data_IF_366666664558
#
_entry.id   IF_366666664558
#
_cell.length_a   1.000
_cell.length_b   1.000
_cell.length_c   1.000
_cell.angle_alpha   90.00
_cell.angle_beta   90.00
_cell.angle_gamma   90.00
#
_symmetry.space_group_name_H-M   'P 1'
#
loop_
_entity.id
_entity.type
_entity.pdbx_description
1 polymer ?
#
# COMPACT_ATOMS: atom_id res chain seq x y z
N UNK A 1 6.02 18.08 -31.55
CA UNK A 1 6.52 17.80 -30.22
C UNK A 1 6.05 19.31 -28.96
N UNK A 2 6.11 19.88 -28.34
CA UNK A 2 5.89 21.18 -27.83
C UNK A 2 4.93 21.47 -28.15
N UNK A 3 4.22 21.95 -28.80
CA UNK A 3 2.54 22.11 -29.39
C UNK A 3 1.82 21.04 -28.82
N UNK A 4 2.13 19.76 -29.15
CA UNK A 4 1.53 18.60 -28.27
C UNK A 4 1.47 18.78 -26.97
N UNK A 5 2.42 18.76 -26.16
CA UNK A 5 2.42 19.06 -24.49
C UNK A 5 1.70 20.19 -24.15
N UNK A 6 1.42 21.10 -25.16
CA UNK A 6 1.07 22.53 -24.51
C UNK A 6 -0.70 22.15 -25.02
N UNK A 7 -0.84 21.57 -25.49
CA UNK A 7 -2.54 21.15 -25.53
C UNK A 7 -2.76 20.06 -24.88
N UNK A 8 -1.80 19.44 -24.49
CA UNK A 8 -2.15 18.35 -23.18
C UNK A 8 -2.60 18.91 -21.85
N UNK A 9 -1.72 20.04 -21.55
CA UNK A 9 -2.14 21.16 -20.43
C UNK A 9 -3.46 21.76 -20.79
N UNK A 10 -3.62 22.17 -21.73
CA UNK A 10 -4.84 23.05 -21.82
C UNK A 10 -6.16 22.31 -21.87
N UNK A 11 -6.04 21.49 -22.03
CA UNK A 11 -7.48 20.24 -21.99
C UNK A 11 -8.15 20.34 -20.52
N UNK A 12 -9.30 20.75 -20.16
CA UNK A 12 -9.35 20.78 -19.06
C UNK A 12 -9.79 19.55 -18.37
N UNK A 13 -10.28 18.39 -19.35
CA UNK A 13 -9.94 17.13 -18.63
C UNK A 13 -8.99 16.42 -17.79
N UNK A 14 -7.66 16.75 -18.84
CA UNK A 14 -6.17 16.24 -18.48
C UNK A 14 -5.98 17.35 -17.20
N UNK A 15 -6.00 18.13 -17.26
CA UNK A 15 -5.88 19.39 -15.61
C UNK A 15 -6.62 18.80 -14.49
N UNK A 16 -7.69 18.11 -15.11
CA UNK A 16 -8.45 17.85 -13.47
C UNK A 16 -8.10 16.81 -13.13
N UNK A 17 -7.83 16.07 -14.00
CA UNK A 17 -7.26 14.37 -13.98
C UNK A 17 -5.20 14.67 -12.92
N UNK A 18 -4.69 15.99 -13.51
CA UNK A 18 -3.54 15.53 -13.16
C UNK A 18 -4.15 16.67 -11.28
N UNK A 19 -4.90 17.22 -11.30
CA UNK A 19 -5.12 18.07 -10.09
C UNK A 19 -5.68 17.47 -8.83
N UNK A 20 -6.15 16.74 -9.65
CA UNK A 20 -7.17 15.37 -8.53
C UNK A 20 -5.85 14.40 -8.50
N UNK A 21 -4.93 13.76 -8.97
CA UNK A 21 -3.56 13.32 -8.75
C UNK A 21 -3.00 13.62 -7.82
N UNK A 22 -2.38 15.00 -7.98
CA UNK A 22 -1.22 15.87 -7.25
C UNK A 22 -2.37 15.78 -5.64
N UNK A 23 -3.60 16.44 -5.48
CA UNK A 23 -4.35 15.92 -4.44
C UNK A 23 -4.57 14.84 -3.86
N UNK A 24 -4.31 13.98 -4.52
CA UNK A 24 -4.51 12.89 -3.54
C UNK A 24 -2.89 12.43 -3.24
N UNK A 25 -1.91 12.77 -3.66
CA UNK A 25 -0.39 12.63 -3.15
C UNK A 25 0.11 13.42 -2.59
N UNK A 26 -0.71 14.69 -1.87
CA UNK A 26 -0.61 15.69 -1.23
C UNK A 26 -1.25 15.24 0.58
N UNK A 27 -2.65 14.08 -0.02
CA UNK A 27 -3.36 13.78 1.29
C UNK A 27 -2.54 12.68 1.95
N UNK A 28 -2.02 11.72 0.61
CA UNK A 28 -1.71 10.39 1.19
C UNK A 28 0.13 11.02 1.83
N UNK A 29 0.91 12.29 1.36
CA UNK A 29 1.83 12.77 2.35
C UNK A 29 1.58 13.12 3.60
N UNK A 30 0.49 13.66 3.82
CA UNK A 30 0.14 13.95 4.99
C UNK A 30 -0.75 12.57 5.60
N UNK A 31 -1.11 12.09 5.11
CA UNK A 31 -1.01 10.50 5.93
C UNK A 31 -0.02 10.05 6.67
N UNK A 32 1.23 10.10 5.94
CA UNK A 32 2.29 9.70 6.35
C UNK A 32 2.74 10.09 7.29
N UNK A 33 2.70 11.36 7.89
CA UNK A 33 2.93 12.26 8.75
C UNK A 33 2.77 11.77 10.00
N UNK A 34 1.15 11.29 10.03
CA UNK A 34 0.48 10.50 11.28
C UNK A 34 0.63 9.60 11.83
N UNK A 35 1.66 8.84 12.63
CA UNK A 35 1.80 7.83 13.49
C UNK A 35 0.59 6.75 13.51
N UNK A 36 1.03 5.78 13.77
CA UNK A 36 -0.22 4.74 14.12
C UNK A 36 -0.38 4.96 15.68
N UNK A 37 -1.75 5.01 16.25
CA UNK A 37 -1.58 4.78 17.38
C UNK A 37 -1.10 3.76 18.30
N UNK A 38 -0.60 3.99 19.70
CA UNK A 38 0.02 3.12 19.96
C UNK A 38 1.38 2.08 19.38
N UNK A 39 1.79 3.11 18.99
CA UNK A 39 3.70 2.53 18.42
C UNK A 39 3.97 3.66 18.86
N UNK A 40 5.88 3.50 19.62
CA UNK A 40 6.91 4.06 19.42
C UNK A 40 7.43 4.62 18.48
N UNK A 41 7.82 5.44 17.93
CA UNK A 41 8.25 6.32 16.74
C UNK A 41 9.54 6.36 17.17
N UNK A 42 10.41 6.11 18.17
CA UNK A 42 11.83 6.35 18.52
C UNK A 42 12.74 5.14 18.66
N UNK A 43 11.41 4.15 18.62
CA UNK A 43 12.11 2.88 18.35
C UNK A 43 12.92 2.59 16.90
N UNK A 44 12.36 3.32 15.89
CA UNK A 44 12.97 3.07 14.40
C UNK A 44 14.15 4.40 13.99
N UNK A 45 14.44 4.88 15.66
CA UNK A 45 15.68 5.89 15.06
C UNK A 45 17.12 5.28 15.98
N UNK A 46 16.97 3.99 15.88
CA UNK A 46 18.18 3.44 15.77
C UNK A 46 18.44 1.99 15.42
N UNK A 47 19.17 2.71 13.82
CA UNK A 47 19.81 1.50 13.16
C UNK A 47 20.82 0.58 13.49
N UNK A 48 20.06 -0.26 14.28
CA UNK A 48 20.58 -1.46 14.18
C UNK A 48 20.61 -2.86 13.30
N UNK A 49 21.21 -2.34 11.90
CA UNK A 49 21.70 -4.17 11.31
C UNK A 49 20.66 -4.31 10.10
N UNK A 50 19.48 -3.40 9.46
CA UNK A 50 19.18 -3.96 7.69
C UNK A 50 18.85 -2.64 7.05
N UNK A 51 20.23 -2.45 6.54
CA UNK A 51 20.35 -1.31 5.67
C UNK A 51 19.66 -1.50 4.14
N UNK A 52 19.31 -2.73 4.04
CA UNK A 52 19.28 -2.55 2.76
C UNK A 52 17.14 -2.56 2.56
N UNK A 53 16.62 -4.19 2.71
CA UNK A 53 15.32 -3.73 2.67
C UNK A 53 14.72 -3.35 3.30
N UNK A 54 14.12 -2.98 4.56
CA UNK A 54 13.60 -1.67 5.05
C UNK A 54 13.90 -0.30 4.59
N UNK A 55 15.02 -0.09 4.34
CA UNK A 55 15.42 1.27 3.70
C UNK A 55 14.84 1.32 2.07
N UNK A 56 14.91 0.41 1.29
CA UNK A 56 14.21 0.24 0.25
C UNK A 56 12.17 0.28 0.46
N UNK A 57 11.86 -0.90 1.62
CA UNK A 57 10.22 -0.30 1.73
C UNK A 57 9.68 1.06 2.07
N UNK A 58 10.71 1.57 2.82
CA UNK A 58 10.61 3.01 2.97
C UNK A 58 10.97 3.51 1.93
N UNK A 59 11.00 3.57 1.25
CA UNK A 59 11.49 4.70 -0.11
C UNK A 59 10.14 4.36 -0.77
N UNK A 60 9.73 3.12 -1.20
CA UNK A 60 8.23 2.80 -1.90
C UNK A 60 7.23 3.43 -1.05
N UNK A 61 7.32 3.56 0.55
CA UNK A 61 6.05 3.93 1.46
C UNK A 61 6.00 5.57 1.36
N UNK A 62 7.10 6.10 0.53
CA UNK A 62 7.21 7.44 0.57
C UNK A 62 7.81 8.26 2.13
N UNK A 63 8.19 7.05 2.88
CA UNK A 63 9.12 7.56 4.68
C UNK A 63 7.92 6.96 5.65
N UNK A 64 6.44 6.76 5.17
CA UNK A 64 5.85 6.11 6.09
C UNK A 64 6.22 5.14 7.21
N UNK A 65 7.38 4.22 6.41
CA UNK A 65 7.40 3.29 7.41
C UNK A 65 8.66 3.26 8.88
N UNK A 66 9.70 4.60 8.38
CA UNK A 66 10.34 4.95 9.57
C UNK A 66 9.33 5.80 10.87
N UNK A 67 7.90 5.72 10.34
CA UNK A 67 7.49 6.66 11.14
C UNK A 67 6.18 5.43 11.43
N UNK A 68 6.52 4.60 11.25
CA UNK A 68 5.31 3.63 11.38
C UNK A 68 3.92 3.98 11.33
N UNK A 69 3.37 5.09 10.31
CA UNK A 69 2.83 6.07 10.12
C UNK A 69 1.38 4.73 9.86
N UNK A 70 -0.13 5.58 9.73
CA UNK A 70 -1.38 4.73 9.43
C UNK A 70 -1.14 4.37 7.69
N UNK A 71 -0.18 4.71 7.13
CA UNK A 71 -0.39 4.12 5.66
C UNK A 71 1.34 3.02 5.47
N UNK A 72 1.76 2.87 6.43
CA UNK A 72 3.26 2.17 6.32
C UNK A 72 3.45 1.02 5.35
N UNK A 73 2.09 0.61 5.03
CA UNK A 73 2.03 -0.46 4.01
C UNK A 73 2.41 -0.03 3.01
N UNK A 74 1.56 1.21 2.56
CA UNK A 74 1.56 2.34 1.52
C UNK A 74 0.39 1.22 0.60
N UNK A 75 1.15 1.02 -1.03
CA UNK A 75 0.49 0.10 -1.81
C UNK A 75 0.63 -1.55 -2.13
N UNK A 76 1.69 -1.43 -0.90
CA UNK A 76 2.33 -2.86 -1.48
C UNK A 76 1.34 -4.11 -1.52
N UNK A 77 0.22 -4.27 -0.51
CA UNK A 77 -0.64 -5.40 -0.26
C UNK A 77 -1.60 -5.12 -1.93
N UNK A 78 -2.33 -3.96 -2.40
CA UNK A 78 -2.71 -4.05 -3.64
C UNK A 78 -1.97 -4.36 -4.21
N UNK A 79 -0.80 -3.95 -4.94
CA UNK A 79 -0.06 -4.62 -5.75
C UNK A 79 0.58 -5.89 -5.87
N UNK A 80 0.53 -6.24 -4.52
CA UNK A 80 0.76 -8.54 -4.49
C UNK A 80 -0.63 -8.71 -5.17
N UNK A 81 -1.54 -8.14 -4.31
CA UNK A 81 -3.06 -8.79 -4.67
C UNK A 81 -3.49 -8.57 -6.11
N UNK A 82 -2.49 -7.24 -7.28
CA UNK A 82 -2.99 -7.27 -8.55
C UNK A 82 -2.24 -8.27 -9.16
N UNK A 83 -0.88 -8.73 -8.57
CA UNK A 83 -0.08 -9.37 -9.45
C UNK A 83 -0.59 -10.98 -9.44
N UNK A 84 -1.06 -11.32 -8.22
CA UNK A 84 -1.87 -12.59 -7.55
C UNK A 84 -2.93 -12.74 -8.63
N UNK A 85 -4.17 -11.88 -8.81
CA UNK A 85 -5.42 -11.96 -9.78
C UNK A 85 -4.94 -12.45 -11.16
N UNK A 86 -3.41 -11.48 -11.66
CA UNK A 86 -3.18 -11.57 -12.89
C UNK A 86 -3.09 -12.87 -13.14
N UNK A 87 -1.55 -13.62 -12.40
CA UNK A 87 -1.49 -15.02 -12.36
C UNK A 87 -2.68 -16.12 -12.28
N UNK A 88 -3.96 -15.77 -11.45
CA UNK A 88 -4.82 -16.68 -11.21
C UNK A 88 -5.84 -16.49 -12.80
N UNK A 89 -5.82 -15.47 -13.73
CA UNK A 89 -6.40 -15.22 -15.11
C UNK A 89 -5.50 -16.16 -15.76
N UNK A 90 -4.03 -16.54 -15.62
CA UNK A 90 -3.29 -17.24 -16.86
C UNK A 90 -3.87 -18.38 -16.83
N UNK A 91 -4.96 -18.97 -17.04
CA UNK A 91 -5.45 -20.18 -16.86
C UNK A 91 -5.33 -21.30 -15.68
N UNK A 92 -4.88 -20.72 -14.73
CA UNK A 92 -5.15 -21.19 -13.17
C UNK A 92 -6.59 -21.42 -12.34
N UNK A 93 -7.27 -20.91 -12.54
CA UNK A 93 -8.61 -20.72 -12.43
C UNK A 93 -9.54 -20.70 -13.39
N UNK A 94 -10.40 -21.87 -13.77
CA UNK A 94 -11.56 -21.71 -14.90
C UNK A 94 -12.42 -20.28 -15.26
N UNK A 95 -12.89 -19.84 -14.19
CA UNK A 95 -13.72 -18.81 -13.97
C UNK A 95 -13.01 -17.40 -13.91
N UNK A 96 -11.82 -17.16 -13.37
CA UNK A 96 -11.48 -16.12 -13.40
C UNK A 96 -10.89 -15.47 -14.95
N UNK A 97 -10.34 -16.66 -15.71
CA UNK A 97 -10.05 -17.07 -17.36
C UNK A 97 -11.12 -16.53 -17.91
N UNK A 98 -12.65 -17.41 -17.43
CA UNK A 98 -13.94 -16.32 -18.32
C UNK A 98 -14.04 -15.11 -18.46
N UNK A 99 -14.10 -14.56 -16.72
CA UNK A 99 -14.49 -13.06 -16.74
C UNK A 99 -13.15 -12.35 -17.48
N UNK A 100 -12.54 -12.96 -17.67
CA UNK A 100 -11.14 -12.08 -18.33
C UNK A 100 -11.50 -12.37 -19.70
N UNK A 101 -12.16 -12.99 -20.25
CA UNK A 101 -12.91 -12.92 -22.25
C UNK A 101 -13.68 -12.24 -21.78
N UNK A 102 -14.01 -12.45 -21.09
CA UNK A 102 -15.99 -11.33 -20.77
C UNK A 102 -15.96 -9.63 -20.88
N UNK A 103 -14.90 -8.95 -21.28
CA UNK A 103 -14.26 -7.96 -22.00
C UNK A 103 -14.65 -6.94 -20.66
N UNK A 104 -15.11 -5.75 -20.96
CA UNK A 104 -14.85 -4.78 -19.93
C UNK A 104 -15.88 -5.43 -18.61
N UNK A 105 -17.38 -6.26 -18.96
CA UNK A 105 -17.84 -6.72 -17.38
C UNK A 105 -16.98 -7.64 -16.68
N UNK A 106 -16.33 -8.33 -17.06
CA UNK A 106 -15.75 -9.37 -16.49
C UNK A 106 -14.46 -8.40 -16.00
N UNK A 107 -13.38 -7.72 -16.31
CA UNK A 107 -12.54 -6.91 -15.89
C UNK A 107 -13.18 -5.92 -14.69
N UNK A 108 -14.54 -5.52 -14.88
CA UNK A 108 -14.85 -5.11 -13.51
C UNK A 108 -15.17 -5.80 -12.29
N UNK A 109 -15.60 -7.42 -12.75
CA UNK A 109 -15.97 -8.30 -11.48
C UNK A 109 -14.51 -8.34 -11.09
N UNK A 110 -13.63 -8.84 -11.51
CA UNK A 110 -11.79 -9.13 -11.38
C UNK A 110 -11.57 -8.26 -10.93
N UNK A 111 -11.75 -7.14 -11.05
CA UNK A 111 -11.31 -5.48 -10.69
C UNK A 111 -11.88 -5.47 -9.05
N UNK A 112 -13.20 -6.20 -8.56
CA UNK A 112 -13.80 -6.14 -7.21
C UNK A 112 -13.22 -7.11 -6.39
N UNK A 113 -13.28 -7.70 -7.08
CA UNK A 113 -12.51 -9.53 -6.27
C UNK A 113 -10.82 -9.29 -5.79
N UNK A 114 -10.22 -8.40 -6.81
CA UNK A 114 -8.57 -7.99 -6.50
C UNK A 114 -8.68 -7.13 -5.13
N UNK A 115 -9.94 -5.90 -5.29
CA UNK A 115 -9.88 -5.13 -3.92
C UNK A 115 -10.11 -5.91 -2.69
N UNK A 116 -11.21 -7.00 -3.03
CA UNK A 116 -11.45 -7.59 -1.77
C UNK A 116 -10.06 -8.52 -1.00
N UNK A 117 -9.83 -9.25 -1.78
CA UNK A 117 -8.43 -10.04 -1.96
C UNK A 117 -7.20 -9.16 -1.38
N UNK A 118 -6.88 -7.90 -1.76
CA UNK A 118 -5.87 -7.21 -1.46
C UNK A 118 -6.35 -6.51 0.08
N UNK A 119 -7.69 -6.52 0.40
CA UNK A 119 -8.04 -5.83 2.06
C UNK A 119 -7.59 -7.33 2.77
N UNK A 120 -7.90 -8.28 2.49
CA UNK A 120 -7.44 -9.83 3.05
C UNK A 120 -6.07 -9.80 3.11
N UNK A 121 -5.58 -9.66 2.29
CA UNK A 121 -3.77 -9.41 2.31
C UNK A 121 -3.27 -8.20 3.07
N UNK A 122 -3.61 -7.43 3.31
CA UNK A 122 -3.20 -5.93 3.91
C UNK A 122 -3.25 -6.37 5.18
N UNK A 123 -4.59 -6.95 5.75
CA UNK A 123 -5.02 -7.21 7.19
C UNK A 123 -3.64 -8.49 7.45
N UNK A 124 -3.89 -9.62 6.91
CA UNK A 124 -2.71 -10.83 7.25
C UNK A 124 -1.20 -10.04 6.84
N UNK A 125 -0.77 -9.17 6.26
CA UNK A 125 0.40 -8.39 6.20
C UNK A 125 0.86 -7.65 7.30
N UNK A 126 -0.04 -6.72 7.65
CA UNK A 126 -0.31 -6.02 8.67
C UNK A 126 0.45 -6.57 9.99
N UNK A 127 -0.67 -7.55 10.11
CA UNK A 127 -0.25 -8.59 11.64
C UNK A 127 1.57 -9.20 11.44
N UNK A 128 1.17 -9.59 10.51
CA UNK A 128 2.94 -10.42 10.26
C UNK A 128 4.16 -9.01 10.47
N UNK A 129 3.62 -8.05 10.09
CA UNK A 129 4.79 -6.97 10.18
C UNK A 129 5.03 -6.52 11.47
N UNK A 130 3.81 -6.23 12.13
CA UNK A 130 3.44 -5.48 13.63
C UNK A 130 4.31 -6.43 14.10
N UNK A 131 4.32 -8.14 13.77
CA UNK A 131 5.01 -9.30 14.67
C UNK A 131 6.35 -8.90 14.63
N UNK A 132 6.73 -8.94 13.46
CA UNK A 132 8.55 -9.32 13.19
C UNK A 132 8.90 -7.82 13.67
N UNK A 133 8.49 -6.60 13.51
CA UNK A 133 9.26 -5.26 13.49
C UNK A 133 9.55 -5.20 15.33
N UNK A 134 8.54 -5.75 16.12
CA UNK A 134 7.81 -5.77 17.40
C UNK A 134 9.45 -6.86 17.95
N UNK A 135 9.26 -8.15 17.03
CA UNK A 135 10.64 -9.02 17.81
C UNK A 135 12.03 -8.18 17.37
N UNK A 136 11.89 -7.75 16.07
CA UNK A 136 13.44 -7.04 15.70
C UNK A 136 13.79 -5.80 16.65
N UNK A 137 12.75 -4.97 17.23
CA UNK A 137 12.92 -3.91 17.93
C UNK A 137 13.00 -4.47 19.33
N UNK A 138 13.01 -6.06 19.91
CA UNK A 138 12.79 -6.68 21.57
C UNK A 138 12.13 -6.05 21.96
N UNK A 139 10.79 -6.10 21.30
CA UNK A 139 9.43 -5.27 22.00
C UNK A 139 9.45 -4.07 22.70
N UNK A 140 10.18 -2.89 21.67
CA UNK A 140 9.74 -1.79 22.06
C UNK A 140 9.11 -0.69 21.56
N UNK A 141 8.59 -1.54 20.38
CA UNK A 141 7.84 -0.99 19.03
C UNK A 141 6.03 -0.43 19.64
N UNK A 142 5.24 -1.72 20.72
CA UNK A 142 4.36 -1.49 20.96
C UNK A 142 4.24 -1.28 22.44
N UNK A 143 3.84 -0.02 22.89
CA UNK A 143 3.82 0.68 24.49
C UNK A 143 3.50 -0.34 25.19
N UNK A 144 1.66 -1.35 24.92
CA UNK A 144 0.88 -1.95 25.72
C UNK A 144 1.09 -3.13 24.54
N UNK A 145 1.62 -4.45 25.26
CA UNK A 145 1.54 -5.67 24.81
C UNK A 145 -0.31 -6.41 24.70
N UNK A 146 -1.13 -6.02 24.46
CA UNK A 146 -2.32 -6.13 24.23
C UNK A 146 -2.47 -6.66 22.73
N UNK A 147 -3.85 -7.70 22.67
CA UNK A 147 -4.26 -8.36 21.77
C UNK A 147 -5.10 -6.91 21.00
N UNK A 148 -5.61 -6.06 21.39
CA UNK A 148 -6.34 -5.13 21.09
C UNK A 148 -4.91 -3.79 20.33
N UNK A 149 -3.61 -3.94 21.10
CA UNK A 149 -2.61 -2.90 20.31
C UNK A 149 -2.40 -3.34 18.77
N UNK A 150 -1.88 -4.43 19.25
CA UNK A 150 -2.13 -5.35 17.34
C UNK A 150 -2.97 -5.43 16.76
N UNK A 151 -4.22 -4.93 16.62
CA UNK A 151 -4.97 -4.86 16.31
C UNK A 151 -5.77 -2.96 15.71
N UNK A 152 -5.28 -2.49 15.98
CA UNK A 152 -5.20 -1.17 15.80
C UNK A 152 -4.49 -0.79 14.89
N UNK A 153 -3.06 -1.52 15.32
CA UNK A 153 -1.86 -0.91 14.91
C UNK A 153 -2.10 -1.49 13.02
#
# INVERSE_FOLDING_TARGET
MFQTFVRFFTSKEVRNKIFFTLAMLVIFKIGTYIPAPGVNPEAFNHPQGSQGATELLNTFGGGALKRFSIFAMGIMPYITASIVMQLLQMDIVPKFTEWAKQGEMGRRKINNVTRYFAIILAFIQSIGMAFQFNNYLKGQLIIEKSVMSYLLI
#
